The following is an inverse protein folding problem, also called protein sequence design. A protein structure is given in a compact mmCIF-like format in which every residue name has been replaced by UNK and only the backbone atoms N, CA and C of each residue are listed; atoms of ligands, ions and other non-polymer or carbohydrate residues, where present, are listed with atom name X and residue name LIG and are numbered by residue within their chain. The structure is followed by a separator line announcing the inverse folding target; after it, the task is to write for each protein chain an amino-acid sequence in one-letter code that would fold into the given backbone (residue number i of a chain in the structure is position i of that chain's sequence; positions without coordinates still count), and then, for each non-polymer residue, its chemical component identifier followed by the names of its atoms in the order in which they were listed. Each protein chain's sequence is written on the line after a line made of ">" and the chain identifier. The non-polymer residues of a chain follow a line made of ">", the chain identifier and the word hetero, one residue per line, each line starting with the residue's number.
data_IF_149384578823
#
_entry.id   IF_149384578823
#
_cell.length_a   1.000
_cell.length_b   1.000
_cell.length_c   1.000
_cell.angle_alpha   90.00
_cell.angle_beta   90.00
_cell.angle_gamma   90.00
#
_symmetry.space_group_name_H-M   'P 1'
#
loop_
_entity.id
_entity.type
_entity.pdbx_description
1 polymer ?
#
# COMPACT_ATOMS: atom_id res chain seq x y z
N UNK A 1 9.93 7.95 15.96
CA UNK A 1 8.61 9.26 15.52
C UNK A 1 9.00 10.57 13.83
N UNK A 2 10.08 9.96 14.04
CA UNK A 2 10.35 10.77 12.91
C UNK A 2 10.71 10.59 11.86
N UNK A 3 10.92 9.01 11.00
CA UNK A 3 10.01 8.47 10.17
C UNK A 3 8.67 8.47 9.95
N UNK A 4 7.87 8.28 10.81
CA UNK A 4 6.69 8.31 10.81
C UNK A 4 6.28 9.96 10.32
N UNK A 5 6.85 11.00 11.04
CA UNK A 5 6.47 12.35 10.88
C UNK A 5 6.64 12.66 8.97
N UNK A 6 7.77 11.67 8.68
CA UNK A 6 8.71 12.55 7.11
C UNK A 6 7.52 11.44 6.08
N UNK A 7 7.23 10.11 6.65
CA UNK A 7 6.17 9.66 5.96
C UNK A 7 4.76 10.21 5.79
N UNK A 8 4.02 10.84 6.64
CA UNK A 8 2.83 10.88 6.89
C UNK A 8 2.85 12.72 6.30
N UNK A 9 3.86 13.57 7.25
CA UNK A 9 3.26 15.34 6.92
C UNK A 9 3.47 15.67 5.73
N UNK A 10 4.33 14.71 4.39
CA UNK A 10 4.23 15.63 2.91
C UNK A 10 2.91 15.15 2.51
N UNK A 11 1.94 14.35 2.83
CA UNK A 11 1.20 13.77 2.78
C UNK A 11 -0.28 13.86 2.72
N UNK A 12 -0.10 14.67 4.05
CA UNK A 12 -1.32 15.27 4.73
C UNK A 12 -1.72 16.76 4.59
N UNK A 13 -2.47 17.33 3.87
CA UNK A 13 -2.79 18.42 3.74
C UNK A 13 -4.52 19.44 3.83
N UNK A 14 -4.61 20.21 5.27
CA UNK A 14 -5.37 20.27 5.16
C UNK A 14 -6.21 19.13 5.76
N UNK A 15 -5.83 18.12 6.58
CA UNK A 15 -7.14 17.18 6.89
C UNK A 15 -7.18 15.83 5.17
N UNK A 16 -7.02 16.35 4.41
CA UNK A 16 -6.93 15.24 3.09
C UNK A 16 -5.28 14.69 2.62
N UNK A 17 -5.39 13.60 1.90
CA UNK A 17 -4.37 12.48 1.45
C UNK A 17 -3.98 13.45 0.43
N UNK A 18 -3.20 13.93 0.08
CA UNK A 18 -2.21 14.06 -0.98
C UNK A 18 -1.18 13.48 -1.07
N UNK A 19 -1.15 13.10 -2.40
CA UNK A 19 0.16 12.19 -3.60
C UNK A 19 0.87 12.78 -4.43
N UNK A 20 0.24 13.81 -4.77
CA UNK A 20 0.56 14.48 -6.21
C UNK A 20 2.72 14.43 -6.06
N UNK A 21 3.25 15.22 -4.64
CA UNK A 21 4.45 14.69 -4.63
C UNK A 21 4.92 13.34 -4.89
N UNK A 22 4.23 12.35 -5.15
CA UNK A 22 4.44 11.30 -5.23
C UNK A 22 4.11 10.62 -6.81
N UNK A 23 3.76 11.77 -7.47
CA UNK A 23 3.19 11.57 -8.85
C UNK A 23 1.67 10.11 -8.35
N UNK A 24 1.31 10.16 -7.64
CA UNK A 24 0.40 8.99 -7.74
C UNK A 24 -0.61 9.91 -7.96
N UNK A 25 -1.27 9.14 -9.53
CA UNK A 25 -2.61 9.37 -9.98
C UNK A 25 -3.82 9.45 -8.90
N UNK A 26 -4.95 9.98 -8.70
CA UNK A 26 -5.97 9.51 -7.58
C UNK A 26 -7.03 8.53 -9.15
N UNK A 27 -6.83 8.54 -9.87
CA UNK A 27 -7.33 7.57 -11.34
C UNK A 27 -7.00 5.74 -10.64
N UNK A 28 -5.84 5.64 -10.00
CA UNK A 28 -5.61 4.47 -9.47
C UNK A 28 -6.57 3.74 -8.47
N UNK A 29 -7.18 4.96 -7.33
CA UNK A 29 -8.50 4.53 -6.98
C UNK A 29 -9.63 4.41 -6.80
N UNK A 30 -9.84 5.10 -8.24
CA UNK A 30 -11.29 5.17 -8.62
C UNK A 30 -12.19 4.02 -9.13
N UNK A 31 -13.31 3.57 -8.94
CA UNK A 31 -14.07 2.44 -8.45
C UNK A 31 -13.44 1.28 -8.00
N UNK A 32 -12.12 1.19 -7.34
CA UNK A 32 -11.44 0.14 -6.49
C UNK A 32 -12.98 -0.21 -5.47
N UNK A 33 -13.05 -1.73 -5.65
CA UNK A 33 -14.22 -2.54 -5.03
C UNK A 33 -13.59 -3.50 -4.29
N UNK A 34 -12.00 -3.71 -4.27
CA UNK A 34 -11.56 -4.72 -3.64
C UNK A 34 -10.05 -4.53 -3.41
N UNK A 35 -9.26 -5.00 -2.35
CA UNK A 35 -7.92 -4.39 -2.14
C UNK A 35 -7.46 -5.84 -1.98
N UNK A 36 -6.08 -6.21 -2.28
CA UNK A 36 -5.45 -7.47 -2.07
C UNK A 36 -3.88 -6.77 -1.96
N UNK A 37 -3.73 -6.96 -0.55
CA UNK A 37 -2.36 -6.91 0.07
C UNK A 37 -1.39 -8.20 0.11
N UNK A 38 -0.45 -8.22 -0.67
CA UNK A 38 0.75 -9.07 -0.92
C UNK A 38 1.82 -8.50 -0.34
N UNK A 39 2.22 -9.36 0.93
CA UNK A 39 3.81 -9.15 1.34
C UNK A 39 4.70 -10.35 1.85
N UNK A 40 6.12 -10.28 2.26
CA UNK A 40 6.27 -11.27 3.01
C UNK A 40 6.95 -10.87 4.57
N UNK A 41 6.94 -11.51 5.35
CA UNK A 41 7.28 -10.99 7.13
C UNK A 41 6.70 -10.44 7.08
N UNK A 42 6.76 -9.37 8.58
CA UNK A 42 6.54 -8.46 9.12
C UNK A 42 5.61 -7.10 7.91
N UNK A 43 6.04 -7.28 6.87
CA UNK A 43 5.54 -6.29 5.98
C UNK A 43 3.90 -7.25 5.59
N UNK A 44 3.53 -8.60 5.68
CA UNK A 44 2.17 -8.70 6.09
C UNK A 44 1.56 -8.59 6.85
N UNK A 45 2.37 -8.55 8.41
CA UNK A 45 1.44 -7.85 9.19
C UNK A 45 0.95 -6.41 9.34
N UNK A 46 2.01 -5.76 8.86
CA UNK A 46 1.57 -4.28 8.19
C UNK A 46 0.50 -4.02 7.43
N UNK A 47 0.03 -5.28 5.95
CA UNK A 47 -0.85 -5.59 5.72
C UNK A 47 -2.41 -5.84 6.22
N UNK A 48 -2.39 -6.98 7.20
CA UNK A 48 -2.87 -7.08 8.57
C UNK A 48 -3.32 -5.77 8.86
N UNK A 49 -2.73 -5.11 9.55
CA UNK A 49 -3.28 -3.78 9.86
C UNK A 49 -4.49 -2.60 9.32
N UNK A 50 -3.31 -3.28 7.70
CA UNK A 50 -4.07 -1.99 6.81
C UNK A 50 -5.75 -2.97 6.39
N UNK A 51 -5.91 -3.73 6.24
CA UNK A 51 -6.92 -4.98 6.07
C UNK A 51 -7.97 -4.14 7.16
N UNK A 52 -7.71 -4.17 8.18
CA UNK A 52 -8.69 -3.73 10.05
C UNK A 52 -9.17 -2.28 9.64
N UNK A 53 -7.96 -1.11 9.18
CA UNK A 53 -8.20 -0.21 8.75
C UNK A 53 -9.56 0.01 7.46
N UNK A 54 -8.93 -0.31 6.50
CA UNK A 54 -9.76 -0.18 5.07
C UNK A 54 -11.15 -1.04 5.05
N UNK A 55 -11.19 -1.74 5.79
CA UNK A 55 -12.83 -2.69 6.15
C UNK A 55 -13.84 -2.12 7.14
N UNK A 56 -12.71 -1.53 8.25
CA UNK A 56 -13.76 -0.90 9.39
C UNK A 56 -13.99 0.48 8.95
N UNK A 57 -13.07 0.79 8.29
CA UNK A 57 -13.70 2.64 7.98
C UNK A 57 -14.34 2.63 6.71
N UNK A 58 -14.06 1.76 5.44
CA UNK A 58 -14.79 1.76 4.02
C UNK A 58 -15.39 0.79 4.03
N UNK A 59 -15.14 -0.34 4.36
CA UNK A 59 -16.41 -1.03 3.83
C UNK A 59 -15.75 -2.29 2.22
N UNK A 60 -14.65 -1.35 1.87
CA UNK A 60 -14.23 -2.23 0.54
C UNK A 60 -13.65 -3.95 1.66
N UNK A 61 -13.84 -5.01 1.19
CA UNK A 61 -13.12 -5.98 1.49
C UNK A 61 -11.66 -6.02 1.13
N UNK A 62 -11.01 -6.18 1.79
CA UNK A 62 -9.45 -6.58 1.70
C UNK A 62 -8.82 -7.87 1.52
N UNK A 63 -8.21 -8.79 0.71
CA UNK A 63 -7.49 -9.72 1.37
C UNK A 63 -5.80 -9.88 1.57
N UNK A 64 -5.27 -10.28 2.83
CA UNK A 64 -4.28 -9.99 3.07
C UNK A 64 -2.98 -11.90 2.36
N UNK A 65 -2.08 -11.72 1.29
CA UNK A 65 -1.89 -12.80 1.26
C UNK A 65 -0.41 -13.10 1.49
N UNK A 66 0.42 -13.76 1.53
CA UNK A 66 1.18 -14.04 1.63
C UNK A 66 2.18 -14.05 0.06
N UNK A 67 3.30 -13.42 -0.30
CA UNK A 67 3.41 -13.02 -2.01
C UNK A 67 4.31 -14.41 -2.29
N UNK A 68 4.76 -15.41 -1.57
CA UNK A 68 4.98 -16.70 -1.68
C UNK A 68 3.63 -17.36 -2.47
N UNK A 69 3.05 -17.05 -1.82
CA UNK A 69 1.71 -18.26 -1.79
C UNK A 69 0.70 -17.53 -3.41
N UNK A 70 0.83 -16.12 -3.17
CA UNK A 70 -0.35 -15.41 -3.90
C UNK A 70 -0.42 -15.88 -5.19
N UNK A 71 1.23 -16.28 -6.25
CA UNK A 71 0.98 -16.40 -7.42
C UNK A 71 1.10 -17.89 -7.78
N UNK A 72 0.73 -18.75 -6.91
CA UNK A 72 0.42 -20.23 -6.93
C UNK A 72 -1.36 -20.24 -7.02
N UNK A 73 -1.95 -19.29 -6.01
CA UNK A 73 -3.26 -19.21 -5.65
C UNK A 73 -3.86 -18.77 -7.10
N UNK A 74 -3.29 -18.80 -8.06
CA UNK A 74 -4.49 -18.25 -8.94
C UNK A 74 -5.63 -16.90 -9.00
N UNK A 75 -5.05 -15.80 -8.16
CA UNK A 75 -6.03 -14.79 -7.58
C UNK A 75 -6.72 -14.23 -9.13
N UNK A 76 -8.03 -13.92 -8.61
CA UNK A 76 -9.26 -13.29 -9.43
C UNK A 76 -8.94 -11.69 -9.36
N UNK A 77 -8.16 -11.17 -10.32
CA UNK A 77 -7.65 -10.10 -10.57
C UNK A 77 -8.63 -9.40 -11.79
N UNK A 78 -9.10 -7.88 -11.45
CA UNK A 78 -9.92 -7.27 -12.87
C UNK A 78 -9.07 -5.85 -12.89
N UNK A 79 -10.10 -4.85 -13.34
CA UNK A 79 -9.21 -3.24 -13.10
C UNK A 79 -10.35 -2.67 -12.02
N UNK A 80 -11.12 -3.21 -11.17
CA UNK A 80 -11.87 -3.23 -10.06
C UNK A 80 -10.69 -3.36 -8.48
N UNK A 81 -9.69 -4.52 -8.50
CA UNK A 81 -8.88 -4.74 -7.99
C UNK A 81 -7.46 -3.95 -7.48
N UNK A 82 -7.41 -3.30 -6.31
CA UNK A 82 -6.06 -2.55 -6.14
C UNK A 82 -5.03 -3.64 -5.34
N UNK A 83 -4.01 -3.49 -6.03
CA UNK A 83 -3.22 -4.70 -5.48
C UNK A 83 -1.81 -3.60 -4.91
N UNK A 84 -1.89 -4.05 -3.69
CA UNK A 84 -1.04 -3.33 -2.95
C UNK A 84 0.15 -4.37 -2.67
N UNK A 85 1.17 -3.97 -2.81
CA UNK A 85 3.00 -4.73 -2.56
C UNK A 85 3.52 -4.00 -1.34
N UNK A 86 3.62 -4.88 -0.35
CA UNK A 86 4.35 -4.04 1.08
C UNK A 86 5.98 -4.47 1.07
N UNK A 87 7.07 -3.92 1.26
CA UNK A 87 8.13 -4.18 1.02
C UNK A 87 9.15 -3.14 2.05
N UNK A 88 10.16 -3.82 2.48
CA UNK A 88 11.09 -2.32 2.56
C UNK A 88 12.44 -2.45 1.86
N UNK A 89 12.50 -3.53 1.41
CA UNK A 89 14.16 -3.45 0.33
C UNK A 89 13.50 -3.41 -1.39
N UNK A 90 12.22 -4.02 -1.37
CA UNK A 90 11.81 -3.44 -2.70
C UNK A 90 12.65 -4.94 -3.61
N UNK A 91 13.16 -5.78 -3.20
CA UNK A 91 14.10 -6.60 -4.23
C UNK A 91 13.57 -8.01 -3.55
N UNK A 92 12.58 -8.34 -2.54
CA UNK A 92 11.69 -9.56 -2.22
C UNK A 92 11.74 -10.35 -3.80
N UNK A 93 12.47 -11.88 -4.12
CA UNK A 93 11.31 -12.37 -5.40
C UNK A 93 9.89 -12.86 -5.16
N UNK A 94 9.61 -12.66 -4.14
CA UNK A 94 8.23 -13.55 -4.14
C UNK A 94 7.28 -12.55 -4.75
N UNK A 95 7.64 -10.94 -3.83
CA UNK A 95 7.09 -9.93 -3.90
C UNK A 95 6.68 -9.50 -5.12
N UNK A 96 7.94 -9.91 -6.10
CA UNK A 96 8.30 -8.94 -7.11
C UNK A 96 7.57 -9.95 -8.23
N UNK A 97 7.23 -11.45 -7.59
CA UNK A 97 6.53 -12.23 -8.60
C UNK A 97 5.25 -11.66 -8.66
N UNK A 98 4.68 -10.92 -7.56
CA UNK A 98 3.19 -11.31 -7.15
C UNK A 98 3.04 -10.09 -7.56
N UNK A 99 3.78 -9.35 -7.78
CA UNK A 99 3.66 -7.68 -8.56
C UNK A 99 3.55 -8.18 -10.32
N UNK A 100 4.53 -8.62 -10.48
CA UNK A 100 4.09 -8.95 -12.42
C UNK A 100 3.36 -9.95 -12.49
N UNK A 101 2.77 -10.57 -11.54
CA UNK A 101 1.49 -11.52 -11.67
C UNK A 101 0.05 -10.84 -11.64
N UNK A 102 -0.14 -9.48 -10.96
CA UNK A 102 -0.77 -8.48 -10.76
C UNK A 102 -0.92 -7.57 -12.11
N UNK A 103 0.00 -7.44 -12.62
CA UNK A 103 0.16 -6.42 -13.51
C UNK A 103 -0.27 -6.97 -14.95
N UNK A 104 -0.26 -7.72 -14.98
CA UNK A 104 -0.26 -9.09 -16.09
C UNK A 104 -1.75 -10.00 -16.40
N UNK A 105 -2.10 -9.74 -15.18
CA UNK A 105 -3.96 -9.67 -14.48
C UNK A 105 -4.51 -8.47 -15.06
N UNK A 106 -4.34 -7.65 -15.38
CA UNK A 106 -4.65 -6.00 -15.33
C UNK A 106 -5.43 -5.29 -14.42
N UNK A 107 -4.70 -6.21 -13.34
CA UNK A 107 -5.06 -5.40 -11.62
C UNK A 107 -4.54 -4.24 -11.70
N UNK A 108 -4.76 -2.98 -10.98
CA UNK A 108 -4.18 -1.58 -10.70
C UNK A 108 -2.98 -1.82 -9.15
N UNK A 109 -1.72 -1.62 -9.59
CA UNK A 109 -0.77 -1.94 -7.98
C UNK A 109 -0.19 -0.70 -7.83
N UNK A 110 0.21 -0.54 -6.74
CA UNK A 110 0.84 0.42 -5.68
C UNK A 110 1.86 -0.40 -4.84
N UNK A 111 3.01 -0.32 -4.66
CA UNK A 111 3.71 -0.16 -3.82
C UNK A 111 4.05 0.35 -2.71
N UNK A 112 4.08 -0.04 -1.51
CA UNK A 112 4.65 0.48 -0.52
C UNK A 112 6.42 0.05 -0.25
N UNK A 113 7.08 1.22 -0.36
CA UNK A 113 8.67 0.69 -0.52
C UNK A 113 9.56 1.60 -0.23
N UNK A 114 10.83 1.50 0.84
CA UNK A 114 11.64 2.21 1.32
C UNK A 114 13.01 2.68 0.72
N UNK A 115 13.07 1.68 -0.12
CA UNK A 115 14.40 1.69 -1.28
C UNK A 115 13.66 1.90 -2.50
N UNK A 116 14.05 3.35 -3.10
CA UNK A 116 14.07 4.01 -3.89
C UNK A 116 15.03 3.22 -4.77
N UNK A 117 14.25 3.22 -6.24
CA UNK A 117 14.60 2.58 -7.66
C UNK A 117 14.84 1.17 -7.35
N UNK A 118 14.66 0.51 -6.25
CA UNK A 118 14.14 -0.98 -6.51
C UNK A 118 13.36 -1.51 -7.24
N UNK A 119 13.84 -3.05 -7.66
CA UNK A 119 13.05 -3.96 -9.05
C UNK A 119 11.44 -3.69 -8.66
N UNK A 120 10.69 -3.68 -7.63
CA UNK A 120 9.80 -3.23 -7.23
C UNK A 120 9.33 -2.13 -7.69
N UNK A 121 10.08 -0.75 -6.75
CA UNK A 121 9.76 0.31 -7.26
C UNK A 121 9.73 0.70 -8.92
N UNK A 122 10.35 0.05 -10.02
CA UNK A 122 10.40 0.15 -11.16
C UNK A 122 9.55 -0.25 -11.47
N UNK A 123 9.09 -1.82 -11.47
CA UNK A 123 7.72 -2.24 -11.93
C UNK A 123 6.67 -2.32 -11.48
N UNK A 124 6.14 -1.34 -10.55
CA UNK A 124 4.78 -1.02 -10.01
C UNK A 124 4.36 0.26 -10.80
N UNK A 125 2.42 0.36 -11.10
CA UNK A 125 2.51 1.85 -11.79
C UNK A 125 2.71 2.38 -10.58
N UNK A 126 2.63 2.58 -9.63
CA UNK A 126 2.71 3.81 -8.37
C UNK A 126 3.40 3.23 -7.73
N UNK A 127 4.15 3.88 -6.66
CA UNK A 127 5.28 3.88 -5.57
C UNK A 127 5.11 4.91 -4.54
N UNK A 128 4.42 4.53 -3.29
CA UNK A 128 4.33 5.20 -2.36
C UNK A 128 5.93 4.93 -1.10
N UNK A 129 6.95 5.68 -1.16
CA UNK A 129 7.78 5.75 -0.88
C UNK A 129 8.02 6.11 0.80
N UNK A 130 8.37 5.26 1.89
CA UNK A 130 8.12 5.40 3.22
C UNK A 130 9.44 6.09 3.45
N UNK A 131 10.23 6.90 4.67
CA UNK A 131 10.81 7.43 5.36
C UNK A 131 11.87 6.98 6.02
N UNK A 132 11.85 5.55 6.34
CA UNK A 132 12.50 4.74 7.43
C UNK A 132 13.83 5.04 7.23
N UNK A 133 14.48 5.03 6.25
CA UNK A 133 16.02 5.16 6.46
C UNK A 133 16.48 3.82 6.08
N UNK A 134 17.91 3.59 6.28
CA UNK A 134 18.56 2.24 6.31
C UNK A 134 17.78 1.20 7.33
N UNK A 135 17.50 0.08 7.32
CA UNK A 135 17.16 -1.02 8.22
C UNK A 135 17.98 -1.55 8.61
N UNK A 136 18.63 -1.92 9.99
CA UNK A 136 19.65 -2.66 10.20
C UNK A 136 19.37 -4.07 10.71
N UNK A 137 18.54 -4.46 11.26
CA UNK A 137 17.88 -5.15 12.28
C UNK A 137 16.83 -6.19 11.12
N UNK A 138 17.07 -7.51 11.23
CA UNK A 138 16.56 -8.60 10.28
C UNK A 138 15.10 -8.67 10.67
N UNK A 139 14.69 -8.21 12.29
CA UNK A 139 13.18 -7.82 13.00
C UNK A 139 13.18 -6.45 12.79
N UNK A 140 12.15 -6.00 11.87
CA UNK A 140 12.08 -4.74 11.57
C UNK A 140 10.82 -3.91 12.71
N UNK A 141 11.27 -2.83 12.51
CA UNK A 141 10.32 -2.07 13.87
C UNK A 141 9.90 -0.51 13.11
N UNK A 142 10.66 0.13 13.09
CA UNK A 142 10.73 1.18 12.07
C UNK A 142 9.90 1.50 10.78
N UNK A 143 10.77 0.36 10.07
CA UNK A 143 10.24 -0.01 8.48
C UNK A 143 8.19 -0.56 8.77
N UNK A 144 8.04 -1.30 9.78
CA UNK A 144 6.74 -2.05 9.69
C UNK A 144 6.25 -0.56 10.58
N UNK A 145 6.18 0.34 11.30
CA UNK A 145 5.47 1.44 11.53
C UNK A 145 4.68 2.40 10.26
N UNK A 146 6.05 2.28 9.43
CA UNK A 146 5.62 3.55 8.29
C UNK A 146 5.29 2.58 7.58
N UNK A 147 5.36 1.14 7.11
CA UNK A 147 4.17 0.67 6.00
C UNK A 147 2.74 0.71 6.88
N UNK A 148 2.52 0.25 7.95
CA UNK A 148 1.30 0.80 8.67
C UNK A 148 0.86 2.62 8.25
N UNK A 149 1.17 3.16 8.37
CA UNK A 149 1.21 4.62 8.51
C UNK A 149 0.78 4.98 6.41
N UNK A 150 1.47 3.95 5.46
CA UNK A 150 1.62 3.71 4.17
C UNK A 150 -0.08 3.82 3.84
N UNK A 151 -0.19 2.02 4.25
CA UNK A 151 -1.40 1.71 4.08
C UNK A 151 -2.98 2.18 4.84
N UNK A 152 -3.02 3.34 5.87
CA UNK A 152 -3.55 4.34 6.73
C UNK A 152 -3.54 5.16 5.51
N UNK A 153 -2.74 6.19 4.83
CA UNK A 153 -2.98 7.03 3.93
C UNK A 153 -3.48 6.09 2.83
N UNK A 154 -3.03 5.35 1.77
CA UNK A 154 -3.97 4.46 1.36
C UNK A 154 -5.54 3.95 1.75
N UNK A 155 -5.72 4.16 2.67
CA UNK A 155 -7.37 3.78 3.08
C UNK A 155 -7.70 5.35 3.48
N UNK A 156 -7.18 6.44 3.62
CA UNK A 156 -7.69 7.47 3.74
C UNK A 156 -8.09 8.21 2.14
N UNK A 157 -7.40 7.61 0.95
CA UNK A 157 -7.45 8.57 0.00
C UNK A 157 -8.05 7.65 -0.57
N UNK A 158 -8.93 5.80 -0.46
CA UNK A 158 -9.61 5.34 -0.93
C UNK A 158 -11.11 5.98 -0.49
N UNK A 159 -10.82 6.41 0.54
CA UNK A 159 -12.68 6.77 0.77
C UNK A 159 -13.01 8.42 -0.03
N UNK A 160 -11.55 9.08 0.47
CA UNK A 160 -11.74 10.44 -0.78
C UNK A 160 -12.47 10.49 -2.28
N UNK A 161 -11.82 9.62 -2.95
CA UNK A 161 -11.73 9.32 -4.47
C UNK A 161 -13.04 8.61 -4.59
N UNK A 162 -13.39 8.07 -3.89
CA UNK A 162 -14.71 6.64 -4.22
C UNK A 162 -16.04 7.72 -3.23
N UNK A 163 -15.82 9.02 -2.17
CA UNK A 163 -16.69 9.75 -1.61
C UNK A 163 -17.49 8.65 -0.19
N UNK A 164 -16.38 7.44 0.48
CA UNK A 164 -16.97 6.93 1.23
C UNK A 164 -16.75 7.32 2.68
N UNK A 165 -16.39 8.22 2.37
CA UNK A 165 -16.91 9.34 3.83
C UNK A 165 -16.65 10.28 4.13
N UNK A 166 -17.95 11.25 5.18
CA UNK A 166 -17.53 12.62 5.03
C UNK A 166 -16.21 13.65 5.79
N UNK A 167 -16.30 14.71 5.12
CA UNK A 167 -15.44 15.46 5.39
C UNK A 167 -14.65 15.51 6.86
N UNK A 168 -15.84 15.66 7.54
CA UNK A 168 -15.93 15.45 9.36
C UNK A 168 -15.52 14.05 9.78
N UNK A 169 -15.42 13.28 9.07
CA UNK A 169 -15.24 11.85 9.20
C UNK A 169 -13.81 11.55 8.89
N UNK A 170 -13.42 12.16 7.94
CA UNK A 170 -11.99 12.66 7.51
C UNK A 170 -11.12 13.01 8.76
N UNK A 171 -11.68 14.24 9.42
CA UNK A 171 -10.48 14.90 10.33
C UNK A 171 -10.14 14.25 11.62
N UNK A 172 -11.30 13.43 12.04
CA UNK A 172 -11.10 12.42 13.17
C UNK A 172 -10.05 11.09 13.52
#
# INVERSE_FOLDING_TARGET
>A
PEALHNTIMPRIHNGHADFSADNISDDIFKGVNRVIVTACGTAWHAGLVGRHLIEAMIRIPVTVELASEFRYMNPILDEHTLVVVITQSGETADSLAALRLANERGAKTISIVNVKGSSIARESDYVLYTHAGPEIAVASTKAFSVQCAGMYLIALKLAEVNNLMTDEQMKD
#
